data_IF_489929794143
#
_entry.id   IF_489929794143
#
_cell.length_a   1.000
_cell.length_b   1.000
_cell.length_c   1.000
_cell.angle_alpha   90.00
_cell.angle_beta   90.00
_cell.angle_gamma   90.00
#
_symmetry.space_group_name_H-M   'P 1'
#
loop_
_entity.id
_entity.type
_entity.pdbx_description
1 polymer ?
#
# COMPACT_ATOMS: atom_id res chain seq x y z
N UNK A 1 5.50 -5.11 8.45
CA UNK A 1 4.52 -5.31 9.38
C UNK A 1 3.66 -6.59 8.95
N UNK A 2 3.20 -5.97 7.71
CA UNK A 2 1.93 -6.96 6.57
C UNK A 2 2.65 -8.24 6.65
N UNK A 3 3.81 -8.52 6.04
CA UNK A 3 4.62 -9.62 5.89
C UNK A 3 4.88 -10.53 7.21
N UNK A 4 4.99 -9.54 8.49
CA UNK A 4 5.01 -10.23 9.76
C UNK A 4 4.19 -10.80 9.92
N UNK A 5 2.69 -9.98 10.09
CA UNK A 5 1.28 -10.51 10.37
C UNK A 5 0.63 -11.85 9.55
N UNK A 6 1.30 -11.43 8.43
CA UNK A 6 0.94 -12.56 7.34
C UNK A 6 1.65 -14.03 7.90
N UNK A 7 2.74 -13.92 7.85
CA UNK A 7 3.77 -14.88 7.97
C UNK A 7 3.57 -15.79 9.37
N UNK A 8 2.98 -15.36 10.35
CA UNK A 8 2.48 -15.79 12.07
C UNK A 8 1.14 -15.76 11.76
N UNK A 9 0.43 -15.12 10.88
CA UNK A 9 -1.26 -15.82 10.84
C UNK A 9 -1.38 -16.90 9.94
N UNK A 10 -0.40 -17.24 9.08
CA UNK A 10 -0.67 -18.60 8.38
C UNK A 10 -0.54 -19.81 8.70
N UNK A 11 -0.46 -19.42 10.32
CA UNK A 11 -0.21 -21.07 10.91
C UNK A 11 -1.62 -20.86 11.16
N UNK A 12 -2.60 -19.92 11.76
CA UNK A 12 -4.15 -20.27 11.83
C UNK A 12 -5.20 -20.55 10.58
N UNK A 13 -4.62 -19.33 9.19
CA UNK A 13 -5.64 -19.40 8.25
C UNK A 13 -4.51 -19.16 6.94
N UNK A 14 -3.93 -20.12 6.44
CA UNK A 14 -3.20 -20.13 5.87
C UNK A 14 -3.69 -19.73 4.25
N UNK A 15 -5.22 -19.52 3.74
CA UNK A 15 -5.73 -19.46 2.92
C UNK A 15 -5.70 -18.19 2.75
N UNK A 16 -6.28 -17.08 3.53
CA UNK A 16 -6.45 -15.86 3.55
C UNK A 16 -5.49 -14.69 2.91
N UNK A 17 -4.45 -15.04 2.76
CA UNK A 17 -3.57 -14.50 1.50
C UNK A 17 -4.28 -14.21 0.39
N UNK A 18 -4.81 -15.40 -0.52
CA UNK A 18 -5.11 -15.62 -1.63
C UNK A 18 -6.63 -15.05 -1.84
N UNK A 19 -7.17 -14.80 -0.31
CA UNK A 19 -8.40 -14.11 -0.64
C UNK A 19 -8.47 -13.31 -0.12
N UNK A 20 -7.77 -12.35 0.27
CA UNK A 20 -7.56 -10.82 0.27
C UNK A 20 -6.34 -10.22 0.04
N UNK A 21 -6.63 -9.95 -1.49
CA UNK A 21 -5.12 -9.33 -1.41
C UNK A 21 -4.59 -8.17 -1.13
N UNK A 22 -5.50 -6.85 -0.69
CA UNK A 22 -5.34 -6.02 -0.07
C UNK A 22 -4.29 -5.89 1.56
N UNK A 23 -3.47 -5.15 1.84
CA UNK A 23 -2.51 -5.60 2.68
C UNK A 23 -3.17 -4.98 3.68
N UNK A 24 -4.08 -3.89 4.03
CA UNK A 24 -4.64 -3.10 4.96
C UNK A 24 -6.17 -3.52 5.13
N UNK A 25 -6.83 -3.59 4.39
CA UNK A 25 -7.94 -5.48 4.73
C UNK A 25 -7.94 -6.60 4.92
N UNK A 26 -6.39 -7.35 4.86
CA UNK A 26 -5.55 -8.38 5.08
C UNK A 26 -5.56 -8.10 6.67
N UNK A 27 -4.87 -7.41 7.52
CA UNK A 27 -4.59 -7.53 8.59
C UNK A 27 -6.09 -6.54 9.64
N UNK A 28 -6.87 -6.14 8.75
CA UNK A 28 -8.22 -5.82 9.41
C UNK A 28 -8.73 -6.92 9.78
N UNK A 29 -8.68 -7.84 8.79
CA UNK A 29 -9.38 -9.48 8.48
C UNK A 29 -8.88 -9.87 10.49
N UNK A 30 -7.26 -9.99 9.79
CA UNK A 30 -6.92 -11.23 11.09
C UNK A 30 -7.01 -10.42 12.54
N UNK A 31 -7.38 -8.85 13.03
CA UNK A 31 -7.50 -8.41 14.17
C UNK A 31 -9.24 -8.93 13.99
N UNK A 32 -10.10 -8.58 13.53
CA UNK A 32 -11.34 -8.88 13.79
C UNK A 32 -11.62 -10.76 13.79
N UNK A 33 -10.96 -11.85 12.99
CA UNK A 33 -10.90 -13.03 13.28
C UNK A 33 -10.49 -13.61 14.11
N UNK A 34 -8.54 -13.37 14.60
CA UNK A 34 -8.52 -13.79 15.63
C UNK A 34 -8.13 -15.86 15.49
N UNK A 35 -8.37 -16.24 16.50
CA UNK A 35 -8.30 -17.75 16.58
C UNK A 35 -10.51 -18.03 16.35
N UNK A 36 -11.33 -17.29 16.44
CA UNK A 36 -12.34 -17.39 16.55
C UNK A 36 -12.91 -17.31 14.75
N UNK A 37 -12.87 -18.29 14.03
CA UNK A 37 -13.11 -18.06 12.43
C UNK A 37 -14.40 -18.22 12.15
N UNK A 38 -15.05 -18.60 13.45
CA UNK A 38 -16.63 -18.15 13.17
C UNK A 38 -17.54 -17.07 13.16
N UNK A 39 -16.44 -15.91 13.32
CA UNK A 39 -16.67 -15.05 13.39
C UNK A 39 -16.44 -14.23 12.11
N UNK A 40 -16.18 -14.75 11.22
CA UNK A 40 -16.09 -14.87 9.54
C UNK A 40 -18.10 -14.27 8.99
N UNK A 41 -18.84 -15.33 9.85
CA UNK A 41 -20.27 -15.49 9.52
C UNK A 41 -21.10 -14.05 9.80
N UNK A 42 -20.85 -13.93 11.04
CA UNK A 42 -22.07 -12.65 11.63
C UNK A 42 -20.86 -11.42 12.05
N UNK A 43 -20.23 -10.94 11.65
CA UNK A 43 -19.69 -9.96 11.93
C UNK A 43 -19.22 -8.76 11.02
N UNK A 44 -20.68 -7.18 11.46
CA UNK A 44 -20.97 -6.39 10.82
C UNK A 44 -19.38 -5.60 10.68
N UNK A 45 -18.29 -5.80 11.44
CA UNK A 45 -17.19 -4.64 11.00
C UNK A 45 -16.55 -5.27 9.60
N UNK A 46 -16.53 -6.94 9.44
CA UNK A 46 -15.63 -7.29 8.09
C UNK A 46 -16.89 -6.39 7.28
N UNK A 47 -17.92 -6.31 7.00
CA UNK A 47 -19.01 -5.72 5.75
C UNK A 47 -18.43 -4.19 5.90
N UNK A 48 -18.19 -3.93 6.42
CA UNK A 48 -17.53 -2.34 6.56
C UNK A 48 -16.43 -2.01 4.98
N UNK A 49 -15.74 -2.96 5.02
CA UNK A 49 -14.78 -2.95 4.02
C UNK A 49 -14.27 -4.18 3.28
N UNK A 50 -14.90 -5.15 3.21
CA UNK A 50 -14.88 -6.11 2.46
C UNK A 50 -16.30 -6.45 1.92
N UNK A 51 -16.50 -7.60 0.21
CA UNK A 51 -17.51 -7.41 -0.41
C UNK A 51 -18.16 -8.34 0.42
N UNK A 52 -19.54 -8.96 0.12
CA UNK A 52 -20.08 -9.95 0.50
C UNK A 52 -19.85 -10.79 -0.05
N UNK A 53 -18.95 -10.73 -0.91
CA UNK A 53 -18.92 -12.23 -2.11
C UNK A 53 -17.35 -12.67 -1.41
N UNK A 54 -16.32 -11.79 -1.04
CA UNK A 54 -14.99 -11.89 -0.32
C UNK A 54 -15.49 -12.54 1.38
N UNK A 55 -16.67 -12.11 1.90
CA UNK A 55 -16.97 -12.77 3.12
C UNK A 55 -17.28 -14.28 3.02
N UNK A 56 -18.24 -14.42 1.97
CA UNK A 56 -19.06 -15.55 1.55
C UNK A 56 -17.81 -16.96 1.81
N UNK A 57 -16.54 -16.36 0.78
CA UNK A 57 -15.33 -17.12 0.73
C UNK A 57 -14.53 -17.48 1.67
N UNK A 58 -14.31 -16.56 2.39
CA UNK A 58 -13.68 -16.56 3.54
C UNK A 58 -14.32 -17.27 4.55
N UNK A 59 -15.47 -17.30 4.56
CA UNK A 59 -16.58 -17.79 5.93
C UNK A 59 -16.24 -19.44 5.41
N UNK A 60 -16.70 -19.93 4.33
CA UNK A 60 -16.50 -21.15 3.55
C UNK A 60 -15.13 -21.81 3.63
N UNK A 61 -13.94 -21.26 3.40
CA UNK A 61 -12.65 -21.67 3.78
C UNK A 61 -12.37 -21.62 4.94
N UNK A 62 -12.65 -20.96 5.88
CA UNK A 62 -12.25 -20.88 7.38
C UNK A 62 -12.83 -21.78 7.71
N UNK A 63 -14.29 -22.85 7.30
CA UNK A 63 -15.14 -23.53 7.81
C UNK A 63 -14.22 -25.10 7.54
N UNK A 64 -13.69 -24.87 6.35
CA UNK A 64 -12.67 -26.20 5.92
C UNK A 64 -10.97 -26.06 6.16
N UNK A 65 -10.84 -25.00 7.08
CA UNK A 65 -9.25 -24.60 6.93
C UNK A 65 -8.64 -26.02 7.94
N UNK A 66 -7.22 -26.30 7.52
CA UNK A 66 -6.17 -27.07 7.96
C UNK A 66 -5.73 -26.08 8.95
N UNK A 67 -5.63 -24.85 9.22
CA UNK A 67 -4.56 -24.12 10.47
C UNK A 67 -5.01 -24.66 11.65
N UNK A 68 -4.13 -24.44 12.60
CA UNK A 68 -3.79 -24.97 14.27
C UNK A 68 -4.04 -23.65 14.78
N UNK A 69 -5.16 -23.87 16.22
CA UNK A 69 -4.97 -22.72 17.08
C UNK A 69 -3.97 -22.03 17.30
N UNK A 70 -3.96 -20.60 17.63
CA UNK A 70 -2.63 -20.16 18.40
C UNK A 70 -2.69 -20.19 18.95
N UNK A 71 -1.78 -19.89 20.19
CA UNK A 71 -1.15 -20.45 21.57
C UNK A 71 -1.38 -18.27 21.84
N UNK A 72 -1.62 -17.96 23.00
CA UNK A 72 -2.19 -16.68 23.82
C UNK A 72 -1.41 -15.70 22.96
N UNK A 73 0.03 -16.15 23.79
CA UNK A 73 1.16 -15.22 23.36
C UNK A 73 1.12 -15.15 21.64
N UNK A 74 1.24 -16.06 20.37
CA UNK A 74 1.33 -15.86 19.45
C UNK A 74 0.14 -14.80 19.13
N UNK A 75 -1.16 -15.26 19.65
CA UNK A 75 -2.31 -13.88 19.08
C UNK A 75 -1.73 -12.96 19.74
N UNK A 76 -1.42 -12.65 20.97
CA UNK A 76 -1.06 -11.37 21.31
C UNK A 76 0.25 -10.66 20.40
N UNK A 77 1.23 -11.21 19.86
CA UNK A 77 1.85 -10.79 19.22
C UNK A 77 1.58 -10.29 17.71
N UNK A 78 0.62 -11.31 17.20
CA UNK A 78 -0.69 -11.03 15.83
C UNK A 78 -0.75 -9.49 16.30
N UNK A 79 -1.98 -9.72 16.81
CA UNK A 79 -2.63 -8.49 17.79
C UNK A 79 -1.65 -7.14 17.76
N UNK A 80 -0.56 -7.04 17.78
CA UNK A 80 -0.12 -5.75 18.28
C UNK A 80 0.60 -5.36 16.99
N UNK A 81 0.85 -6.48 16.11
CA UNK A 81 1.37 -5.98 14.70
C UNK A 81 0.09 -5.94 14.27
N UNK A 82 -0.94 -6.20 14.28
CA UNK A 82 -1.92 -5.23 13.71
C UNK A 82 -2.31 -4.12 14.10
N UNK A 83 -2.41 -3.73 15.31
CA UNK A 83 -2.69 -2.29 15.99
C UNK A 83 -1.09 -1.42 15.33
N UNK A 84 -0.60 -2.01 15.57
CA UNK A 84 0.93 -0.83 14.55
C UNK A 84 0.75 -0.91 13.14
N UNK A 85 0.55 -1.64 11.92
CA UNK A 85 0.24 -1.79 11.27
C UNK A 85 -1.18 -0.42 10.94
N UNK A 86 -2.14 -0.39 11.22
CA UNK A 86 -3.21 0.36 11.80
C UNK A 86 -3.22 1.50 11.70
N UNK A 87 -2.02 2.44 13.29
CA UNK A 87 -1.61 3.09 13.78
C UNK A 87 -0.70 3.64 12.34
N UNK A 88 0.55 2.84 11.39
CA UNK A 88 0.99 3.66 10.82
C UNK A 88 0.17 4.33 9.41
N UNK A 89 -0.82 3.55 9.11
CA UNK A 89 -1.65 3.70 7.92
C UNK A 89 -2.36 4.98 7.98
N UNK A 90 -2.88 5.39 9.66
CA UNK A 90 -3.44 6.53 10.01
C UNK A 90 -2.39 7.65 10.15
N UNK A 91 -0.92 7.44 10.52
CA UNK A 91 -0.03 8.33 10.32
C UNK A 91 0.77 8.79 8.83
N UNK A 92 0.69 7.53 8.00
CA UNK A 92 0.63 7.99 6.54
C UNK A 92 -0.63 8.86 6.41
N UNK A 93 -1.86 8.69 6.47
CA UNK A 93 -2.86 9.60 6.13
C UNK A 93 -2.78 10.69 6.20
N UNK A 94 -2.06 11.33 8.00
CA UNK A 94 -2.40 12.37 8.20
C UNK A 94 -0.86 12.96 7.53
N UNK A 95 0.01 12.62 7.68
CA UNK A 95 0.95 12.86 6.96
C UNK A 95 0.69 13.43 4.83
N UNK A 96 -0.03 12.55 4.75
CA UNK A 96 -0.79 12.73 3.15
C UNK A 96 -1.27 14.20 3.40
N UNK A 97 -2.72 14.33 4.04
CA UNK A 97 -3.56 15.55 4.70
C UNK A 97 -2.61 17.09 4.62
N UNK A 98 -1.36 16.54 5.49
CA UNK A 98 -0.46 17.85 5.70
C UNK A 98 -0.11 18.37 4.51
N UNK A 99 0.85 17.49 3.62
CA UNK A 99 1.69 17.44 2.39
C UNK A 99 0.68 18.29 1.44
N UNK A 100 -0.74 17.76 1.17
CA UNK A 100 -1.88 18.22 0.10
C UNK A 100 -2.13 19.63 0.48
N UNK A 101 -2.29 19.83 1.75
CA UNK A 101 -2.69 21.00 2.40
C UNK A 101 -1.66 22.31 2.31
N UNK A 102 -0.15 21.34 2.39
CA UNK A 102 1.01 23.10 1.91
C UNK A 102 1.19 22.57 1.03
N UNK A 103 1.35 21.94 0.12
CA UNK A 103 1.35 21.97 -1.41
C UNK A 103 0.76 22.54 -2.17
N UNK A 104 -0.83 22.58 -2.00
CA UNK A 104 -1.84 23.56 -2.49
C UNK A 104 -1.26 24.96 -2.20
N UNK A 105 -0.80 25.37 -1.35
CA UNK A 105 -0.31 26.51 -0.94
C UNK A 105 0.97 26.97 -2.01
N UNK A 106 1.92 26.17 -1.36
CA UNK A 106 3.36 26.61 -1.98
C UNK A 106 3.66 25.69 -3.64
N UNK A 107 2.64 25.31 -4.47
CA UNK A 107 2.48 25.20 -5.68
C UNK A 107 1.56 24.69 -6.16
N UNK A 108 0.47 25.47 -6.46
CA UNK A 108 -1.06 24.86 -6.69
C UNK A 108 -1.08 24.95 -8.02
N UNK A 109 -0.71 25.14 -8.90
CA UNK A 109 -0.20 24.73 -10.17
C UNK A 109 -0.22 23.25 -10.52
N UNK A 110 1.21 22.68 -9.63
CA UNK A 110 2.14 21.58 -9.96
C UNK A 110 1.34 20.77 -9.28
N UNK A 111 0.28 20.85 -8.21
CA UNK A 111 -0.20 19.77 -7.54
C UNK A 111 -1.55 19.41 -8.22
N UNK A 112 -2.35 20.81 -8.92
CA UNK A 112 -3.57 20.60 -9.45
C UNK A 112 -3.10 19.29 -10.94
N UNK A 113 -1.71 19.64 -11.49
CA UNK A 113 -1.51 18.76 -12.31
C UNK A 113 -0.99 17.51 -12.42
N UNK A 114 0.17 17.54 -11.48
CA UNK A 114 0.29 16.15 -11.09
C UNK A 114 0.20 14.94 -9.82
N UNK A 115 -0.81 16.03 -9.02
CA UNK A 115 -1.10 16.13 -7.44
C UNK A 115 -0.36 16.04 -6.34
N UNK A 116 -0.92 16.20 -5.45
CA UNK A 116 0.24 16.91 -4.25
C UNK A 116 1.38 16.07 -3.66
N UNK A 117 1.37 14.84 -3.72
CA UNK A 117 2.43 13.51 -3.37
C UNK A 117 3.18 14.05 -4.44
N UNK A 118 2.98 13.82 -5.84
CA UNK A 118 4.01 13.85 -6.90
C UNK A 118 4.82 15.22 -6.80
N UNK A 119 4.18 15.90 -7.34
CA UNK A 119 4.66 17.35 -6.91
C UNK A 119 5.29 17.79 -5.51
N UNK A 120 4.88 16.71 -4.41
CA UNK A 120 5.82 16.95 -3.26
C UNK A 120 7.71 16.38 -3.37
N UNK A 121 7.41 15.27 -4.15
CA UNK A 121 8.59 14.52 -4.61
C UNK A 121 9.32 14.97 -5.17
N UNK A 122 8.85 16.04 -6.58
CA UNK A 122 9.68 16.69 -7.33
C UNK A 122 10.29 18.02 -6.53
N UNK A 123 9.59 18.59 -5.89
CA UNK A 123 10.35 19.54 -4.89
C UNK A 123 11.47 19.05 -4.32
N UNK A 124 11.16 17.98 -3.83
CA UNK A 124 12.08 17.47 -2.18
C UNK A 124 13.24 16.92 -3.37
N UNK A 125 13.53 16.62 -4.51
CA UNK A 125 14.31 16.33 -5.29
C UNK A 125 15.06 17.37 -5.62
N UNK A 126 14.58 17.75 -6.33
CA UNK A 126 14.93 19.62 -6.57
C UNK A 126 15.61 20.49 -5.89
N UNK A 127 15.04 20.09 -4.46
CA UNK A 127 15.79 21.23 -3.85
C UNK A 127 14.79 21.99 -3.51
N UNK A 128 13.69 22.34 -3.93
CA UNK A 128 12.73 23.68 -3.79
C UNK A 128 12.13 24.11 -5.11
N UNK A 129 11.77 24.91 -5.27
CA UNK A 129 10.76 25.07 -6.74
C UNK A 129 11.32 26.02 -6.95
N UNK A 130 12.21 27.09 -6.73
CA UNK A 130 13.12 28.14 -7.43
C UNK A 130 14.57 26.87 -8.20
N UNK A 131 14.43 26.01 -7.60
CA UNK A 131 15.43 24.98 -8.50
C UNK A 131 14.99 24.59 -9.43
N UNK A 132 13.88 23.56 -9.24
CA UNK A 132 12.96 23.25 -10.20
C UNK A 132 12.41 23.90 -11.05
N UNK A 133 12.30 25.32 -11.11
CA UNK A 133 12.20 26.35 -12.22
C UNK A 133 12.66 26.31 -13.49
N UNK A 134 14.68 25.90 -12.58
CA UNK A 134 15.36 25.96 -13.67
C UNK A 134 15.78 24.77 -14.46
N UNK A 135 15.46 23.43 -14.06
CA UNK A 135 15.54 22.04 -14.96
C UNK A 135 14.66 21.80 -15.86
N UNK A 136 15.59 21.79 -17.38
CA UNK A 136 14.77 21.46 -18.05
C UNK A 136 13.59 20.31 -18.49
N UNK A 137 12.58 20.34 -19.03
CA UNK A 137 11.67 19.60 -18.84
C UNK A 137 12.07 17.99 -18.92
N UNK A 138 12.98 17.91 -19.80
CA UNK A 138 13.57 16.25 -20.34
C UNK A 138 14.32 15.97 -18.90
N UNK A 139 14.59 16.24 -17.86
CA UNK A 139 15.61 16.22 -17.08
C UNK A 139 14.31 15.86 -15.79
N UNK A 140 13.74 16.75 -16.20
CA UNK A 140 12.20 16.73 -15.16
C UNK A 140 11.58 15.20 -14.76
N UNK A 141 11.41 15.03 -16.04
CA UNK A 141 10.82 13.68 -16.42
C UNK A 141 11.67 12.55 -15.53
N UNK A 142 13.12 12.69 -16.28
CA UNK A 142 13.74 11.76 -15.32
C UNK A 142 14.57 11.77 -13.56
N UNK A 143 13.91 12.71 -12.95
CA UNK A 143 13.52 13.17 -11.46
C UNK A 143 13.04 11.75 -10.82
N UNK A 144 14.10 11.61 -10.06
CA UNK A 144 13.19 9.83 -9.07
C UNK A 144 13.69 8.81 -9.48
N UNK A 145 14.36 8.55 -11.14
CA UNK A 145 14.67 7.07 -11.84
C UNK A 145 15.36 6.78 -11.22
N UNK A 146 15.23 4.94 -10.60
CA UNK A 146 16.32 4.58 -9.83
C UNK A 146 17.15 3.74 -10.89
N UNK A 147 18.56 3.90 -10.79
CA UNK A 147 19.31 3.21 -11.55
C UNK A 147 20.16 2.43 -10.83
N UNK A 148 19.61 1.21 -10.87
CA UNK A 148 20.07 -0.27 -10.45
C UNK A 148 20.75 -0.74 -11.24
N UNK A 149 21.76 -0.75 -11.11
CA UNK A 149 23.01 -1.35 -11.62
C UNK A 149 22.91 -2.71 -11.79
N UNK A 150 22.53 -3.59 -12.81
CA UNK A 150 22.58 -4.82 -12.74
C UNK A 150 23.87 -5.65 -12.28
N UNK A 151 23.79 -6.08 -11.44
CA UNK A 151 24.92 -6.55 -11.01
C UNK A 151 24.79 -8.22 -10.80
N UNK A 152 25.21 -8.75 -12.31
CA UNK A 152 24.81 -10.54 -12.22
C UNK A 152 23.73 -10.88 -12.92
N UNK A 153 23.48 -12.22 -13.12
CA UNK A 153 22.19 -12.46 -14.10
C UNK A 153 20.96 -12.22 -13.85
N UNK A 154 20.46 -11.57 -12.97
CA UNK A 154 19.21 -11.21 -12.89
C UNK A 154 18.39 -9.88 -13.56
N UNK A 155 17.60 -10.73 -14.16
CA UNK A 155 16.86 -9.86 -15.39
C UNK A 155 15.79 -9.14 -14.29
N UNK A 156 15.71 -8.39 -14.13
CA UNK A 156 14.70 -7.28 -13.07
C UNK A 156 14.25 -5.71 -14.35
N UNK A 157 13.54 -6.62 -15.07
CA UNK A 157 13.15 -5.49 -16.48
C UNK A 157 12.44 -4.11 -15.77
N UNK A 158 13.49 -3.39 -15.45
CA UNK A 158 13.13 -1.79 -14.94
C UNK A 158 12.49 -0.75 -16.33
N UNK A 159 11.55 -0.39 -16.58
CA UNK A 159 11.16 0.33 -17.59
C UNK A 159 12.55 1.58 -17.85
N UNK A 160 13.30 1.50 -19.00
CA UNK A 160 13.91 2.91 -18.77
C UNK A 160 13.21 3.84 -18.97
N UNK A 161 14.23 5.61 -18.49
CA UNK A 161 13.57 6.84 -18.61
C UNK A 161 11.92 6.89 -17.22
N UNK A 162 11.71 6.22 -16.67
CA UNK A 162 10.42 6.78 -15.77
C UNK A 162 11.28 7.32 -14.44
N UNK A 163 10.67 8.26 -14.19
CA UNK A 163 10.37 9.12 -13.20
C UNK A 163 9.24 9.12 -12.38
N UNK A 164 9.21 9.83 -11.62
CA UNK A 164 7.69 10.32 -10.52
C UNK A 164 6.90 10.78 -11.11
N UNK A 165 7.05 11.50 -12.57
CA UNK A 165 5.78 11.97 -13.52
C UNK A 165 5.59 10.82 -14.02
N UNK A 166 5.85 9.40 -14.54
CA UNK A 166 5.72 8.28 -14.88
C UNK A 166 4.19 7.48 -13.89
N UNK A 167 4.59 7.75 -12.81
CA UNK A 167 3.65 7.33 -11.55
C UNK A 167 2.85 8.20 -11.48
N UNK A 168 2.16 9.27 -12.07
CA UNK A 168 1.37 10.21 -12.12
C UNK A 168 -0.03 9.33 -12.36
N UNK A 169 -1.34 9.40 -11.69
CA UNK A 169 -2.34 9.26 -12.01
C UNK A 169 -2.65 9.46 -13.36
N UNK A 170 -2.60 11.16 -14.08
CA UNK A 170 -2.48 11.25 -15.82
C UNK A 170 -1.86 10.36 -16.47
N UNK A 171 -0.89 9.93 -15.97
CA UNK A 171 0.07 8.97 -16.72
C UNK A 171 -0.16 7.47 -17.17
N UNK A 172 -0.70 7.02 -15.85
CA UNK A 172 -0.99 5.80 -15.41
C UNK A 172 -2.55 5.12 -15.50
N UNK A 173 -3.45 6.20 -15.80
CA UNK A 173 -4.64 6.41 -16.89
C UNK A 173 -4.48 6.06 -18.01
N UNK A 174 -3.39 6.35 -18.48
CA UNK A 174 -3.22 6.28 -20.34
C UNK A 174 -3.25 4.95 -20.57
N UNK A 175 -3.12 3.85 -21.55
CA UNK A 175 -2.92 2.87 -22.13
C UNK A 175 -1.89 2.66 -21.87
N UNK A 176 -0.93 1.71 -21.95
CA UNK A 176 0.57 1.46 -21.54
C UNK A 176 1.19 1.69 -22.65
N UNK A 177 0.86 1.53 -23.62
CA UNK A 177 1.46 1.94 -25.26
C UNK A 177 1.54 3.36 -25.43
N UNK A 178 0.70 4.71 -24.72
CA UNK A 178 0.61 5.64 -24.97
C UNK A 178 1.33 6.54 -23.57
N UNK A 179 1.86 6.07 -22.50
CA UNK A 179 2.27 6.22 -21.53
C UNK A 179 3.79 6.83 -21.60
#
# INVERSE_FOLDING_TARGET
VHKFVRDKYQKRFPELESLVVSPLEYVRTVKELGNDLDQAKNNEILQQFLTQATIMVVSVTASTTQGTMLTKFEKEQIDEGCDMAMELNNFKLKIYEYVESRMAFIAPNISVILGASIAAKLMGVAGGLTRLSKIPACNVLLLGQQKKSLSGFSQTTMLPHTGFVYYSEIVQNTPPDLR
#
